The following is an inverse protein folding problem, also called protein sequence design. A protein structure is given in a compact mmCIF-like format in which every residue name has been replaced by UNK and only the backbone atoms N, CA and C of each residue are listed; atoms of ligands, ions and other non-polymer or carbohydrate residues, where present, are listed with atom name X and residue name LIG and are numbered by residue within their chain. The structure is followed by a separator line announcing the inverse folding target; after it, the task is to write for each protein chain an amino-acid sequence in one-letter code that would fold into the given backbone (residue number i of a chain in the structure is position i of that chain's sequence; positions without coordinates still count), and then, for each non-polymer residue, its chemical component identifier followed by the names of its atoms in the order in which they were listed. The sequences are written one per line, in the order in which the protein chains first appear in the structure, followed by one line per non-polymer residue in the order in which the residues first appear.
data_IF_749181455148
#
_entry.id   IF_749181455148
#
_cell.length_a   1.000
_cell.length_b   1.000
_cell.length_c   1.000
_cell.angle_alpha   90.00
_cell.angle_beta   90.00
_cell.angle_gamma   90.00
#
_symmetry.space_group_name_H-M   'P 1'
#
loop_
_entity.id
_entity.type
_entity.pdbx_description
1 polymer ?
#
# COMPACT_ATOMS: atom_id res chain seq x y z
N UNK A 1 17.77 -10.28 6.85
CA UNK A 1 19.51 -10.61 7.62
C UNK A 1 19.83 -9.71 8.76
N UNK A 2 20.93 -10.17 8.49
CA UNK A 2 21.99 -9.61 10.05
C UNK A 2 22.92 -8.69 9.95
N UNK A 3 22.68 -7.79 8.62
CA UNK A 3 23.99 -7.33 8.17
C UNK A 3 23.85 -5.75 9.28
N UNK A 4 25.71 -6.00 9.86
CA UNK A 4 25.92 -4.47 10.46
C UNK A 4 27.02 -3.96 10.24
N UNK A 5 27.50 -2.76 10.61
CA UNK A 5 28.91 -2.28 9.83
C UNK A 5 30.12 -3.43 9.95
N UNK A 6 30.02 -4.09 11.23
CA UNK A 6 31.17 -4.99 11.83
C UNK A 6 31.33 -6.05 11.09
N UNK A 7 30.20 -6.24 9.76
CA UNK A 7 30.25 -8.06 9.08
C UNK A 7 29.58 -7.66 7.63
N UNK A 8 29.84 -6.26 7.48
CA UNK A 8 29.59 -5.61 6.00
C UNK A 8 30.26 -6.73 4.76
N UNK A 9 31.63 -6.76 5.24
CA UNK A 9 31.98 -7.30 4.43
C UNK A 9 32.34 -8.98 4.01
N UNK A 10 31.66 -9.42 5.18
CA UNK A 10 31.67 -10.89 5.05
C UNK A 10 30.39 -11.45 4.07
N UNK A 11 30.59 -12.70 3.80
CA UNK A 11 29.68 -13.43 3.21
C UNK A 11 28.27 -13.89 3.81
N UNK A 12 27.31 -13.93 2.85
CA UNK A 12 26.04 -13.53 3.48
C UNK A 12 25.56 -14.77 4.36
N UNK A 13 26.68 -16.00 4.64
CA UNK A 13 26.32 -17.25 5.72
C UNK A 13 27.58 -17.16 6.75
N UNK A 14 28.31 -15.78 6.84
CA UNK A 14 29.28 -15.52 7.44
C UNK A 14 28.70 -14.50 8.64
N UNK A 15 27.48 -14.21 8.88
CA UNK A 15 26.68 -12.95 9.43
C UNK A 15 25.90 -13.74 10.55
N UNK A 16 25.19 -12.56 11.14
CA UNK A 16 24.00 -13.12 12.37
C UNK A 16 23.56 -14.57 11.34
N UNK A 17 22.81 -15.20 13.05
CA UNK A 17 22.46 -16.44 12.41
C UNK A 17 21.14 -16.22 11.70
N UNK A 18 20.40 -14.96 11.69
CA UNK A 18 19.13 -15.31 11.13
C UNK A 18 19.03 -15.45 9.51
N UNK A 19 20.53 -15.31 9.35
CA UNK A 19 20.85 -15.42 7.47
C UNK A 19 20.94 -17.14 7.45
N UNK A 20 21.11 -17.51 8.25
CA UNK A 20 20.98 -19.10 8.18
C UNK A 20 19.68 -19.91 7.92
N UNK A 21 18.86 -19.18 8.22
CA UNK A 21 17.43 -19.75 8.90
C UNK A 21 16.94 -20.32 7.51
N UNK A 22 16.72 -19.96 6.22
CA UNK A 22 16.81 -20.06 4.92
C UNK A 22 17.13 -21.58 4.40
N UNK A 23 19.34 -21.73 4.88
CA UNK A 23 20.30 -22.64 5.19
C UNK A 23 19.47 -23.67 5.32
N UNK A 24 19.07 -23.81 6.81
CA UNK A 24 18.66 -24.75 7.46
C UNK A 24 17.59 -25.34 6.98
N UNK A 25 16.60 -24.87 7.29
CA UNK A 25 15.00 -24.93 6.23
C UNK A 25 15.62 -26.22 4.98
N UNK A 26 16.19 -25.51 3.81
CA UNK A 26 16.94 -26.16 2.85
C UNK A 26 17.58 -27.34 3.06
N UNK A 27 18.15 -28.05 3.87
CA UNK A 27 18.79 -28.23 4.54
C UNK A 27 17.90 -29.84 5.16
N UNK A 28 17.18 -29.37 5.69
CA UNK A 28 15.87 -30.05 6.19
C UNK A 28 14.80 -30.67 5.73
N UNK A 29 14.91 -29.62 4.00
CA UNK A 29 13.49 -30.28 3.20
C UNK A 29 14.54 -31.42 2.33
N UNK A 30 15.75 -31.06 2.17
CA UNK A 30 16.91 -31.92 1.64
C UNK A 30 16.79 -33.29 1.97
N UNK A 31 17.11 -33.33 3.71
CA UNK A 31 17.49 -34.26 4.12
C UNK A 31 15.87 -35.91 4.23
N UNK A 32 14.59 -35.16 4.25
CA UNK A 32 13.26 -35.12 4.56
C UNK A 32 13.17 -35.79 2.99
N UNK A 33 13.41 -35.10 1.86
CA UNK A 33 13.20 -35.89 0.39
C UNK A 33 11.99 -35.57 -0.12
N UNK A 34 11.37 -34.25 1.09
CA UNK A 34 9.97 -33.42 0.76
C UNK A 34 9.96 -32.08 1.08
N UNK A 35 9.20 -31.23 0.82
CA UNK A 35 9.21 -29.85 1.61
C UNK A 35 8.62 -29.83 2.66
N UNK A 36 9.12 -30.25 3.90
CA UNK A 36 8.33 -29.56 5.21
C UNK A 36 8.54 -28.13 5.83
N UNK A 37 9.18 -27.83 4.99
CA UNK A 37 9.01 -26.20 5.63
C UNK A 37 9.48 -24.88 4.72
N UNK A 38 8.42 -24.24 4.46
CA UNK A 38 8.53 -22.73 3.58
C UNK A 38 9.55 -21.78 4.64
N UNK A 39 10.01 -21.31 3.68
CA UNK A 39 10.13 -19.75 3.95
C UNK A 39 9.76 -18.41 3.61
N UNK A 40 9.72 -17.60 4.29
CA UNK A 40 9.36 -16.47 3.52
C UNK A 40 10.83 -15.50 4.10
N UNK A 41 11.89 -14.81 3.45
CA UNK A 41 12.67 -14.34 3.82
C UNK A 41 13.03 -12.78 3.99
N UNK A 42 13.01 -12.13 5.06
CA UNK A 42 13.07 -11.25 5.52
C UNK A 42 14.40 -10.27 5.46
N UNK A 43 14.86 -9.15 4.52
CA UNK A 43 15.76 -8.32 4.61
C UNK A 43 14.95 -7.05 5.79
N UNK A 44 16.23 -6.93 6.53
CA UNK A 44 15.90 -5.52 7.37
C UNK A 44 16.20 -4.18 7.15
N UNK A 45 15.79 -3.82 7.70
CA UNK A 45 15.84 -1.86 7.55
C UNK A 45 17.19 -1.95 7.81
N UNK A 46 17.70 -1.31 7.12
CA UNK A 46 19.02 -0.56 7.54
C UNK A 46 19.36 0.95 7.66
N UNK A 47 20.18 1.61 8.48
CA UNK A 47 20.54 2.73 9.16
C UNK A 47 21.02 3.79 7.49
N UNK A 48 21.38 3.04 6.59
CA UNK A 48 22.05 3.73 5.47
C UNK A 48 21.45 2.92 4.28
N UNK A 49 22.03 3.40 2.77
CA UNK A 49 21.83 2.61 2.20
C UNK A 49 22.60 1.67 1.43
N UNK A 50 24.01 1.82 1.67
CA UNK A 50 25.23 0.84 1.68
C UNK A 50 24.85 -0.82 2.11
N UNK A 51 24.55 -0.74 3.37
CA UNK A 51 24.12 -1.90 4.40
C UNK A 51 22.85 -2.18 3.83
N UNK A 52 21.80 -1.42 3.62
CA UNK A 52 20.57 -1.66 3.05
C UNK A 52 20.60 -2.75 1.52
N UNK A 53 21.53 -2.67 0.67
CA UNK A 53 21.62 -3.18 -0.40
C UNK A 53 22.59 -4.55 -0.26
N UNK A 54 23.05 -4.34 0.63
CA UNK A 54 24.16 -5.74 1.23
C UNK A 54 23.20 -6.41 1.84
N UNK A 55 22.20 -6.42 2.79
CA UNK A 55 20.85 -6.65 3.16
C UNK A 55 19.88 -7.28 2.42
N UNK A 56 19.68 -6.96 1.32
CA UNK A 56 18.95 -7.16 0.25
C UNK A 56 19.63 -8.40 -0.46
N UNK A 57 20.60 -7.99 -0.89
CA UNK A 57 21.70 -8.99 -1.64
C UNK A 57 22.21 -10.47 -0.79
N UNK A 58 22.07 -10.22 0.25
CA UNK A 58 22.51 -11.27 1.24
C UNK A 58 21.10 -12.25 1.32
N UNK A 59 19.36 -11.54 1.36
CA UNK A 59 18.15 -12.09 1.18
C UNK A 59 18.10 -12.89 0.30
N UNK A 60 18.88 -12.49 -1.18
CA UNK A 60 18.80 -12.89 -2.14
C UNK A 60 19.86 -14.24 -2.80
N UNK A 61 20.77 -13.94 -2.55
CA UNK A 61 21.97 -14.92 -2.26
C UNK A 61 21.61 -16.20 -1.21
N UNK A 62 20.93 -15.80 0.26
CA UNK A 62 20.18 -17.08 1.12
C UNK A 62 18.75 -17.78 0.27
N UNK A 63 18.58 -17.21 -0.57
CA UNK A 63 17.01 -17.61 -1.17
C UNK A 63 17.29 -18.12 -2.83
N UNK A 64 18.83 -17.98 -2.92
CA UNK A 64 19.45 -19.32 -4.68
C UNK A 64 19.96 -20.17 -3.59
N UNK A 65 20.43 -20.04 -2.91
CA UNK A 65 21.22 -21.31 -2.17
C UNK A 65 20.34 -22.46 -1.63
N UNK A 66 18.96 -21.99 -0.86
CA UNK A 66 18.07 -22.60 -0.38
C UNK A 66 17.31 -23.13 -1.33
N UNK A 67 17.18 -22.94 -2.58
CA UNK A 67 15.91 -23.01 -3.42
C UNK A 67 16.79 -24.07 -4.31
N UNK A 68 18.39 -23.86 -4.64
CA UNK A 68 19.16 -24.89 -5.29
C UNK A 68 19.51 -26.06 -4.60
N UNK A 69 19.48 -25.86 -3.29
CA UNK A 69 19.61 -27.15 -1.78
C UNK A 69 18.35 -28.26 -2.27
N UNK A 70 16.91 -27.55 -2.31
CA UNK A 70 15.84 -27.81 -1.72
C UNK A 70 14.81 -26.99 -2.82
N UNK A 71 14.21 -27.35 -4.13
CA UNK A 71 13.44 -26.41 -4.71
C UNK A 71 11.92 -26.03 -4.05
N UNK A 72 11.53 -24.52 -4.01
CA UNK A 72 10.67 -23.81 -3.40
C UNK A 72 10.94 -24.07 -1.80
N UNK A 73 12.39 -23.97 -1.13
CA UNK A 73 11.97 -23.64 0.19
C UNK A 73 11.80 -21.97 0.82
N UNK A 74 12.40 -21.34 -0.54
CA UNK A 74 12.10 -19.97 -0.15
C UNK A 74 11.26 -19.66 -1.26
N UNK A 75 10.12 -19.28 -0.66
CA UNK A 75 8.89 -18.95 -1.95
C UNK A 75 8.84 -17.18 -1.88
N UNK A 76 9.08 -16.62 -0.69
CA UNK A 76 9.26 -15.01 -0.82
C UNK A 76 10.59 -14.14 -0.11
N UNK A 77 10.73 -12.86 -0.93
CA UNK A 77 11.91 -12.08 0.12
C UNK A 77 10.68 -11.10 0.25
N UNK A 78 10.95 -10.62 1.82
CA UNK A 78 9.97 -9.49 2.44
C UNK A 78 11.00 -8.70 2.75
N UNK A 79 11.19 -7.13 1.19
CA UNK A 79 12.48 -6.09 1.85
C UNK A 79 10.83 -4.80 2.40
N UNK A 80 11.38 -4.62 3.17
CA UNK A 80 10.31 -3.92 3.94
C UNK A 80 10.79 -1.80 3.70
N UNK A 81 11.84 -1.77 2.59
CA UNK A 81 12.40 -0.33 1.97
C UNK A 81 11.75 0.23 0.72
N UNK A 82 10.58 0.75 1.44
CA UNK A 82 9.45 1.84 0.60
C UNK A 82 10.82 3.04 0.36
N UNK A 83 11.80 3.09 0.98
CA UNK A 83 12.58 4.16 0.46
C UNK A 83 13.34 3.72 -1.08
N UNK A 84 13.57 2.87 -1.34
CA UNK A 84 14.10 2.56 -2.42
C UNK A 84 13.13 2.74 -3.65
N UNK A 85 11.99 2.29 -3.71
CA UNK A 85 10.80 2.33 -4.67
C UNK A 85 10.88 4.02 -4.81
N UNK A 86 10.97 4.69 -3.80
CA UNK A 86 10.61 6.09 -3.50
C UNK A 86 11.77 7.10 -4.40
N UNK A 87 13.14 5.92 -4.19
CA UNK A 87 13.97 6.69 -4.42
C UNK A 87 14.21 6.92 -6.34
N UNK A 88 13.87 5.55 -6.62
CA UNK A 88 13.13 5.55 -8.23
C UNK A 88 12.28 5.92 -9.24
N UNK A 89 11.40 6.02 -7.90
CA UNK A 89 10.48 6.78 -8.70
C UNK A 89 10.17 8.03 -9.21
N UNK A 90 8.85 8.44 -10.50
CA UNK A 90 8.69 9.49 -10.82
C UNK A 90 7.47 10.11 -10.06
N UNK A 91 6.90 9.34 -10.01
CA UNK A 91 5.95 9.84 -8.61
C UNK A 91 5.53 8.37 -8.29
N UNK A 92 4.65 8.38 -6.88
CA UNK A 92 3.95 7.66 -6.11
C UNK A 92 2.23 8.37 -6.10
N UNK A 93 1.54 7.40 -6.66
CA UNK A 93 0.18 7.09 -5.70
C UNK A 93 -0.64 6.64 -4.49
N UNK A 94 -0.82 7.11 -3.60
CA UNK A 94 -1.74 6.78 -2.44
C UNK A 94 -3.12 6.67 -2.60
N UNK A 95 -3.62 5.46 -2.21
CA UNK A 95 -5.19 5.76 -2.06
C UNK A 95 -5.41 5.97 -0.82
N UNK A 96 -6.01 6.99 -0.27
CA UNK A 96 -6.23 8.02 0.77
C UNK A 96 -7.65 7.78 0.57
N UNK A 97 -8.30 7.21 1.61
CA UNK A 97 -9.60 7.49 2.48
C UNK A 97 -9.84 8.08 3.80
N UNK A 98 -10.99 8.70 4.00
CA UNK A 98 -11.52 9.01 5.02
C UNK A 98 -11.33 8.03 5.91
N UNK A 99 -10.92 8.23 7.48
CA UNK A 99 -10.64 7.40 8.17
C UNK A 99 -11.97 7.72 9.33
N UNK A 100 -12.80 6.57 9.59
CA UNK A 100 -14.11 6.40 10.19
C UNK A 100 -14.47 7.06 11.34
N UNK A 101 -13.48 7.13 12.06
CA UNK A 101 -13.79 7.85 13.10
C UNK A 101 -13.81 9.33 12.91
N UNK A 102 -13.14 9.60 11.80
CA UNK A 102 -13.65 11.49 11.46
C UNK A 102 -14.59 11.71 10.60
N UNK A 103 -14.62 10.38 9.72
CA UNK A 103 -15.97 10.84 9.19
C UNK A 103 -17.24 10.45 9.50
N UNK A 104 -17.45 9.93 10.27
CA UNK A 104 -19.21 10.02 11.92
C UNK A 104 -18.52 11.24 12.27
N UNK A 105 -17.72 11.72 12.54
CA UNK A 105 -17.94 13.57 13.04
C UNK A 105 -18.22 14.61 12.11
N UNK A 106 -17.72 14.46 10.80
CA UNK A 106 -18.08 15.62 9.70
C UNK A 106 -17.09 15.15 8.80
N UNK A 107 -17.95 15.26 7.29
CA UNK A 107 -17.59 15.31 6.14
C UNK A 107 -16.10 16.43 5.82
N UNK A 108 -15.99 17.81 6.88
CA UNK A 108 -15.06 18.33 6.83
C UNK A 108 -13.87 17.93 7.63
N UNK A 109 -14.22 17.14 8.66
CA UNK A 109 -13.04 16.70 9.74
C UNK A 109 -12.26 14.98 8.58
N UNK A 110 -13.27 14.67 7.93
CA UNK A 110 -12.61 13.09 7.11
C UNK A 110 -11.69 13.98 6.08
N UNK A 111 -12.19 15.06 5.11
CA UNK A 111 -11.50 15.68 4.52
C UNK A 111 -10.11 15.98 4.75
N UNK A 112 -9.97 16.71 6.11
CA UNK A 112 -8.79 17.49 6.48
C UNK A 112 -8.18 16.26 7.29
N UNK A 113 -8.71 14.77 7.45
CA UNK A 113 -8.10 13.95 7.49
C UNK A 113 -7.11 13.60 6.14
N UNK A 114 -7.76 13.35 5.05
CA UNK A 114 -7.01 12.80 4.02
C UNK A 114 -6.15 13.88 3.81
N UNK A 115 -6.00 15.20 3.91
CA UNK A 115 -5.40 16.12 3.19
C UNK A 115 -4.36 16.33 4.39
N UNK A 116 -4.42 16.14 5.60
CA UNK A 116 -3.57 16.07 6.48
C UNK A 116 -1.87 14.49 6.35
N UNK A 117 -2.94 13.94 5.82
CA UNK A 117 -2.01 12.38 5.58
C UNK A 117 -1.43 11.96 4.26
N UNK A 118 -1.87 13.07 3.01
CA UNK A 118 -1.41 13.34 2.42
C UNK A 118 -0.17 14.26 2.08
N UNK A 119 -0.22 15.49 2.86
CA UNK A 119 0.93 16.51 3.24
C UNK A 119 2.12 15.45 4.01
N UNK A 120 1.68 14.65 5.02
CA UNK A 120 2.48 13.67 5.90
C UNK A 120 3.33 13.05 4.98
N UNK A 121 2.32 12.21 4.30
CA UNK A 121 3.23 11.66 3.00
C UNK A 121 3.94 11.86 2.27
N UNK A 122 3.85 13.13 1.55
CA UNK A 122 4.22 14.09 0.60
C UNK A 122 5.73 14.00 1.33
N UNK A 123 5.46 15.03 2.08
CA UNK A 123 6.72 15.30 2.80
C UNK A 123 8.04 13.92 3.33
N UNK A 124 7.27 12.82 3.54
CA UNK A 124 8.42 11.58 3.75
C UNK A 124 8.98 11.48 2.61
N UNK A 125 8.48 11.32 1.73
CA UNK A 125 8.54 10.95 0.26
C UNK A 125 9.79 11.94 -0.27
N UNK A 126 9.18 13.02 0.11
CA UNK A 126 10.37 14.12 -0.63
C UNK A 126 11.69 14.22 -0.25
N UNK A 127 11.15 13.26 1.70
CA UNK A 127 12.70 13.89 2.18
C UNK A 127 14.03 12.65 1.96
N UNK A 128 13.46 11.52 0.86
CA UNK A 128 13.98 10.83 0.50
C UNK A 128 14.53 11.02 -1.14
N UNK A 129 13.43 11.51 -1.86
CA UNK A 129 13.40 11.61 -3.90
C UNK A 129 12.67 13.26 -3.69
N UNK A 130 13.60 14.25 -3.30
CA UNK A 130 13.00 15.73 -3.85
C UNK A 130 12.34 16.17 -4.86
N UNK A 131 12.39 15.21 -6.37
CA UNK A 131 11.86 15.73 -7.06
C UNK A 131 10.41 14.86 -7.14
N UNK A 132 10.41 13.83 -6.40
CA UNK A 132 8.88 12.84 -6.62
C UNK A 132 7.95 13.64 -6.75
N UNK A 133 6.64 13.20 -7.43
CA UNK A 133 5.62 13.78 -7.42
C UNK A 133 4.72 12.33 -6.61
N UNK A 134 3.88 13.65 -5.66
CA UNK A 134 3.12 12.48 -4.99
C UNK A 134 1.67 12.83 -5.53
N UNK A 135 0.67 12.45 -5.12
CA UNK A 135 -0.64 11.98 -5.40
C UNK A 135 -1.39 11.19 -5.16
N UNK A 136 -2.87 11.86 -4.87
CA UNK A 136 -3.85 11.31 -4.43
C UNK A 136 -4.85 10.21 -5.43
N UNK A 137 -4.09 8.99 -5.58
CA UNK A 137 -4.54 7.87 -6.07
C UNK A 137 -5.68 7.51 -6.40
N UNK A 138 -6.41 7.58 -5.23
CA UNK A 138 -8.03 7.39 -5.39
C UNK A 138 -8.38 7.35 -3.84
N UNK A 139 -9.47 7.97 -3.55
CA UNK A 139 -10.12 8.51 -2.61
C UNK A 139 -11.72 8.87 -2.89
N UNK A 140 -12.86 8.43 -1.93
CA UNK A 140 -14.16 8.68 -2.52
C UNK A 140 -14.94 8.28 -1.16
N UNK A 141 -16.24 8.36 -1.38
CA UNK A 141 -17.59 8.35 -0.39
C UNK A 141 -18.69 7.79 -1.37
N UNK A 142 -18.79 6.08 -0.20
CA UNK A 142 -20.13 5.74 -1.09
C UNK A 142 -21.24 6.25 -0.54
N UNK A 143 -22.50 6.16 -1.20
CA UNK A 143 -23.95 7.11 -1.30
C UNK A 143 -24.41 6.17 -0.61
N UNK A 144 -24.42 4.77 -0.68
CA UNK A 144 -24.94 4.24 0.11
C UNK A 144 -24.38 2.94 0.38
N UNK A 145 -25.19 1.62 1.53
CA UNK A 145 -24.83 0.09 1.46
C UNK A 145 -24.03 0.33 2.91
N UNK A 146 -23.52 -0.32 3.26
CA UNK A 146 -22.99 -0.78 4.94
C UNK A 146 -21.55 -0.82 4.14
N UNK A 147 -21.00 -0.67 4.75
CA UNK A 147 -19.31 -0.44 5.50
C UNK A 147 -19.12 -1.22 6.40
N UNK A 148 -17.76 -1.67 6.44
CA UNK A 148 -16.98 -2.84 7.34
C UNK A 148 -16.20 -2.03 8.53
N UNK A 149 -16.00 -1.00 8.67
CA UNK A 149 -15.82 0.00 9.22
C UNK A 149 -16.37 0.66 10.03
N UNK A 150 -18.02 0.64 9.15
CA UNK A 150 -18.79 1.65 10.12
C UNK A 150 -18.71 3.07 9.48
N UNK A 151 -18.34 3.81 8.52
CA UNK A 151 -18.25 4.72 7.92
C UNK A 151 -19.54 5.04 7.26
N UNK A 152 -20.10 6.53 7.91
CA UNK A 152 -21.54 6.51 7.20
C UNK A 152 -22.08 6.96 5.73
N UNK A 153 -22.30 6.19 5.21
CA UNK A 153 -22.85 6.45 3.61
C UNK A 153 -24.29 7.50 3.65
N UNK A 154 -23.88 8.21 2.60
CA UNK A 154 -24.95 8.92 1.88
C UNK A 154 -24.45 9.94 1.09
N UNK A 155 -25.86 9.99 0.09
CA UNK A 155 -26.20 10.67 -0.91
C UNK A 155 -24.82 12.15 -0.86
N UNK A 156 -25.65 12.57 0.32
CA UNK A 156 -24.83 14.47 0.95
C UNK A 156 -23.51 14.49 1.29
N UNK A 157 -23.58 12.76 1.77
CA UNK A 157 -22.08 12.87 1.84
C UNK A 157 -21.13 13.13 1.11
N UNK A 158 -21.53 11.82 0.16
CA UNK A 158 -20.57 12.01 -1.08
C UNK A 158 -20.64 12.88 -1.93
N UNK A 159 -22.12 13.69 -2.23
CA UNK A 159 -21.53 15.30 -3.14
C UNK A 159 -20.51 16.01 -1.94
N UNK A 160 -20.59 16.26 -0.74
CA UNK A 160 -20.35 17.02 0.16
C UNK A 160 -18.78 17.12 0.13
N UNK A 161 -18.20 15.23 0.18
CA UNK A 161 -16.63 15.03 0.40
C UNK A 161 -15.95 15.27 -1.07
N UNK A 162 -16.79 14.97 -2.47
CA UNK A 162 -16.29 15.22 -3.38
C UNK A 162 -16.09 16.55 -3.81
N UNK A 163 -16.63 17.45 -3.56
CA UNK A 163 -17.16 18.57 -3.51
C UNK A 163 -15.50 19.41 -2.56
N UNK A 164 -15.51 19.47 -1.57
CA UNK A 164 -14.85 20.11 -0.94
C UNK A 164 -12.96 19.69 -0.77
N UNK A 165 -13.06 17.84 -0.86
CA UNK A 165 -11.66 17.78 -1.14
C UNK A 165 -11.39 17.93 -2.86
N UNK A 166 -12.12 17.80 -3.53
CA UNK A 166 -12.02 18.57 -4.95
C UNK A 166 -11.43 20.33 -5.08
N UNK A 167 -12.32 20.86 -4.39
CA UNK A 167 -11.71 22.16 -3.92
C UNK A 167 -10.61 22.55 -3.32
N UNK A 168 -9.95 22.11 -2.52
CA UNK A 168 -9.07 21.76 -2.05
C UNK A 168 -7.38 21.80 -2.20
N UNK A 169 -7.97 20.35 -3.15
CA UNK A 169 -7.26 19.80 -4.53
C UNK A 169 -6.79 20.72 -5.13
N UNK A 170 -7.83 21.25 -5.66
CA UNK A 170 -7.89 22.55 -6.74
C UNK A 170 -7.00 23.57 -6.10
N UNK A 171 -7.36 24.26 -5.24
CA UNK A 171 -6.89 25.27 -4.30
C UNK A 171 -4.80 25.05 -3.68
N UNK A 172 -4.73 23.65 -3.63
CA UNK A 172 -3.42 23.75 -3.49
C UNK A 172 -2.43 22.43 -4.03
N UNK A 173 -3.56 22.55 -5.39
CA UNK A 173 -2.59 22.21 -6.86
C UNK A 173 -2.43 20.88 -6.88
N UNK A 174 -3.50 19.82 -5.74
CA UNK A 174 -2.74 18.42 -5.33
C UNK A 174 -3.45 17.85 -6.51
N UNK A 175 -2.76 16.97 -7.15
CA UNK A 175 -3.29 15.69 -8.48
C UNK A 175 -3.82 14.34 -7.62
N UNK A 176 -5.36 14.46 -7.78
CA UNK A 176 -6.59 13.51 -6.88
C UNK A 176 -6.92 12.71 -8.23
N UNK A 177 -6.98 11.83 -7.97
CA UNK A 177 -8.31 10.56 -9.01
C UNK A 177 -9.59 10.46 -7.76
N UNK A 178 -10.60 10.72 -8.12
CA UNK A 178 -11.86 10.25 -7.54
C UNK A 178 -12.37 8.94 -7.49
N UNK A 179 -12.57 8.62 -6.21
CA UNK A 179 -13.11 6.44 -6.60
C UNK A 179 -14.58 6.76 -6.70
N UNK A 180 -15.53 6.63 -7.48
CA UNK A 180 -15.39 6.54 -9.08
C UNK A 180 -16.12 7.22 -9.77
N UNK A 181 -15.73 6.96 -11.32
CA UNK A 181 -17.27 8.05 -12.18
C UNK A 181 -18.38 7.10 -11.92
N UNK A 182 -18.57 6.27 -12.11
CA UNK A 182 -19.64 4.81 -12.17
C UNK A 182 -20.14 4.25 -11.26
N UNK A 183 -21.20 3.63 -10.13
CA UNK A 183 -21.46 2.87 -9.38
C UNK A 183 -21.12 1.58 -10.05
N UNK A 184 -20.64 0.67 -9.96
CA UNK A 184 -20.56 -0.78 -10.13
C UNK A 184 -21.16 -1.84 -9.34
N UNK A 185 -22.33 -2.03 -9.52
CA UNK A 185 -23.51 -2.94 -9.49
C UNK A 185 -22.45 -4.20 -9.11
N UNK A 186 -21.96 -5.11 -9.89
CA UNK A 186 -21.18 -6.18 -9.70
C UNK A 186 -20.53 -6.46 -7.76
N UNK A 187 -20.50 -5.09 -7.54
CA UNK A 187 -19.40 -5.03 -6.27
C UNK A 187 -20.70 -5.12 -5.38
N UNK A 188 -21.89 -5.33 -5.50
CA UNK A 188 -22.59 -5.19 -4.47
C UNK A 188 -23.20 -6.69 -4.08
N UNK A 189 -22.01 -7.35 -3.15
CA UNK A 189 -22.72 -8.21 -2.79
C UNK A 189 -23.08 -8.14 -0.42
N UNK A 190 -24.01 -8.54 -0.87
CA UNK A 190 -24.72 -7.85 1.16
C UNK A 190 -25.24 -6.15 1.21
N UNK A 191 -25.72 -6.07 0.00
CA UNK A 191 -25.64 -4.85 0.52
C UNK A 191 -23.96 -3.46 0.84
N UNK A 192 -23.46 -4.03 0.20
CA UNK A 192 -21.92 -3.47 0.47
C UNK A 192 -21.66 -2.17 -0.25
N UNK A 193 -20.64 -1.29 0.43
CA UNK A 193 -21.03 0.21 -0.05
C UNK A 193 -20.11 0.16 -1.58
N UNK A 194 -18.89 -0.53 -1.35
CA UNK A 194 -18.03 -1.02 -2.60
C UNK A 194 -18.99 -0.45 -4.33
N UNK A 195 -20.32 -1.09 -4.20
CA UNK A 195 -20.97 -0.94 -5.25
C UNK A 195 -21.43 0.70 -5.56
N UNK A 196 -21.29 1.22 -4.73
CA UNK A 196 -22.32 2.99 -4.61
C UNK A 196 -21.10 4.42 -4.79
N UNK A 197 -19.75 4.14 -4.96
CA UNK A 197 -18.79 5.22 -4.90
C UNK A 197 -19.00 6.23 -5.95
N UNK A 198 -19.68 5.55 -6.86
CA UNK A 198 -20.16 6.81 -8.55
C UNK A 198 -20.58 7.89 -8.04
N UNK A 199 -19.53 8.71 -8.71
CA UNK A 199 -20.91 10.26 -9.28
C UNK A 199 -22.03 10.28 -9.96
N UNK A 200 -21.92 9.09 -10.44
CA UNK A 200 -23.06 8.72 -11.52
C UNK A 200 -23.60 7.17 -11.46
N UNK A 201 -24.51 7.23 -11.95
CA UNK A 201 -25.50 5.89 -11.61
C UNK A 201 -26.18 5.14 -12.69
N UNK A 202 -25.89 4.01 -13.25
CA UNK A 202 -26.56 3.50 -14.67
C UNK A 202 -28.13 3.25 -14.45
N UNK A 203 -29.02 3.87 -15.41
CA UNK A 203 -30.38 3.15 -15.13
C UNK A 203 -30.96 2.93 -16.88
N UNK A 204 -30.79 2.02 -17.29
CA UNK A 204 -31.03 1.53 -18.70
C UNK A 204 -29.72 1.80 -19.43
N UNK A 205 -29.48 3.14 -20.63
CA UNK A 205 -28.54 3.10 -21.10
C UNK A 205 -28.01 4.74 -20.85
N UNK A 206 -28.93 5.49 -19.82
CA UNK A 206 -28.19 6.52 -19.22
C UNK A 206 -27.93 6.60 -18.46
N UNK A 207 -26.41 7.64 -17.70
CA UNK A 207 -25.87 8.16 -16.88
C UNK A 207 -26.40 8.91 -16.20
N UNK A 208 -27.11 8.95 -15.02
CA UNK A 208 -27.74 9.83 -13.91
C UNK A 208 -26.86 10.47 -12.83
N UNK A 209 -26.43 11.37 -12.85
CA UNK A 209 -25.35 12.30 -12.02
C UNK A 209 -26.22 12.07 -10.13
N UNK A 210 -25.07 11.78 -9.50
CA UNK A 210 -25.90 11.62 -8.20
C UNK A 210 -25.83 13.41 -7.50
N UNK A 211 -25.71 14.27 -8.18
CA UNK A 211 -25.48 16.07 -7.60
C UNK A 211 -26.73 16.78 -8.12
N UNK A 212 -27.43 16.18 -9.17
CA UNK A 212 -28.57 17.02 -9.61
C UNK A 212 -30.20 16.11 -9.62
N UNK A 213 -30.24 14.83 -9.18
CA UNK A 213 -31.49 14.79 -8.76
C UNK A 213 -31.86 15.03 -7.90
N UNK A 214 -32.42 16.42 -7.46
CA UNK A 214 -33.99 16.25 -6.12
C UNK A 214 -35.43 16.38 -6.74
#
# INVERSE_FOLDING_TARGET
MGTTIMNRNNDWDQVYPTCLIAKAAAELNAKSGQKILTIEQGAYQQPNAELQMIEIDRAFKAAEYANRMFSGTVESIIITTLRNIVEISDFIMCNIYPRADLARSSVNLAVRGVTDLYWDLRNAFKNINPRIKVVIGESGWASQGNTSNGMPTSRSNLINYWRSLGCYASDNQIPLYFYEAFDEPLKNFNNCAEAYFGWWFRKGDNFIEKANNC
#
